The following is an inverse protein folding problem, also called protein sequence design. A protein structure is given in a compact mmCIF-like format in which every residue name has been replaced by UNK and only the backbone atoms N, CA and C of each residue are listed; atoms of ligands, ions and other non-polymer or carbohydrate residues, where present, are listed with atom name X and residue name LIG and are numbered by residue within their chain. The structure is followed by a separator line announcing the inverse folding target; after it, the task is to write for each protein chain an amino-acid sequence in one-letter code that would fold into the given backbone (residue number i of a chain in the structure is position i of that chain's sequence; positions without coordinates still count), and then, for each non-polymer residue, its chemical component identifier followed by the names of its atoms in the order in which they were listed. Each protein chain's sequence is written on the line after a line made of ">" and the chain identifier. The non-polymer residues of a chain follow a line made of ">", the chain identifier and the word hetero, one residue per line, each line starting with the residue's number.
data_IF_572693713734
#
_entry.id   IF_572693713734
#
_cell.length_a   1.000
_cell.length_b   1.000
_cell.length_c   1.000
_cell.angle_alpha   90.00
_cell.angle_beta   90.00
_cell.angle_gamma   90.00
#
_symmetry.space_group_name_H-M   'P 1'
#
loop_
_entity.id
_entity.type
_entity.pdbx_description
1 polymer ?
#
# COMPACT_ATOMS: atom_id res chain seq x y z
N UNK A 1 -32.92 -21.12 -10.26
CA UNK A 1 -31.98 -21.91 -9.49
C UNK A 1 -32.74 -22.84 -8.27
N UNK A 2 -33.11 -23.73 -7.82
CA UNK A 2 -33.91 -24.32 -7.06
C UNK A 2 -32.95 -23.97 -5.74
N UNK A 3 -33.92 -23.04 -4.66
CA UNK A 3 -33.38 -22.79 -3.44
C UNK A 3 -34.14 -24.05 -2.51
N UNK A 4 -33.24 -25.50 -2.22
CA UNK A 4 -33.37 -26.61 -2.07
C UNK A 4 -33.48 -25.91 -0.10
N UNK A 5 -34.83 -25.80 0.39
CA UNK A 5 -34.76 -25.98 1.84
C UNK A 5 -34.56 -27.27 2.28
N UNK A 6 -33.37 -27.71 2.77
CA UNK A 6 -33.27 -28.61 3.72
C UNK A 6 -33.78 -28.63 4.95
N UNK A 7 -35.25 -29.29 5.08
CA UNK A 7 -35.73 -29.32 6.73
C UNK A 7 -34.39 -30.03 7.02
N UNK A 8 -33.38 -30.05 7.74
CA UNK A 8 -32.70 -31.10 8.62
C UNK A 8 -33.82 -31.19 9.69
N UNK A 9 -34.27 -32.60 9.26
CA UNK A 9 -34.91 -33.34 10.40
C UNK A 9 -34.16 -34.23 11.26
N UNK A 10 -34.01 -33.39 12.93
CA UNK A 10 -33.15 -34.15 13.98
C UNK A 10 -33.80 -35.67 13.95
N UNK A 11 -32.15 -35.98 14.00
CA UNK A 11 -32.80 -37.34 14.33
C UNK A 11 -33.11 -37.94 15.64
N UNK A 12 -34.21 -38.89 15.10
CA UNK A 12 -34.93 -39.24 16.55
C UNK A 12 -34.07 -39.59 17.82
N UNK A 13 -33.06 -39.62 17.94
CA UNK A 13 -31.88 -39.91 19.44
C UNK A 13 -31.10 -38.36 19.37
N UNK A 14 -31.19 -37.63 18.52
CA UNK A 14 -31.26 -36.16 18.97
C UNK A 14 -32.37 -35.25 19.67
N UNK A 15 -33.25 -35.93 19.02
CA UNK A 15 -34.83 -35.40 19.74
C UNK A 15 -34.94 -36.12 21.61
N UNK A 16 -34.56 -37.09 21.46
CA UNK A 16 -34.66 -37.84 22.99
C UNK A 16 -33.42 -37.12 23.44
N UNK A 17 -32.42 -36.45 23.68
CA UNK A 17 -31.38 -35.93 24.07
C UNK A 17 -31.53 -34.64 24.94
N UNK A 18 -32.53 -34.24 24.31
CA UNK A 18 -33.50 -32.37 24.94
C UNK A 18 -34.39 -33.01 25.70
N UNK A 19 -34.90 -34.17 26.12
CA UNK A 19 -35.86 -34.55 27.09
C UNK A 19 -35.41 -34.81 28.51
N UNK A 20 -33.78 -35.26 28.37
CA UNK A 20 -33.65 -35.63 29.46
C UNK A 20 -32.95 -35.12 31.00
N UNK A 21 -32.89 -33.43 30.53
CA UNK A 21 -32.68 -32.47 31.73
C UNK A 21 -33.79 -32.13 32.28
N UNK A 22 -34.11 -32.09 33.36
CA UNK A 22 -35.31 -31.63 34.33
C UNK A 22 -35.82 -30.23 34.89
N UNK A 23 -34.78 -29.76 34.11
CA UNK A 23 -34.67 -28.09 34.00
C UNK A 23 -34.96 -27.52 32.17
N UNK A 24 -34.92 -28.34 31.36
CA UNK A 24 -35.55 -28.40 30.19
C UNK A 24 -36.91 -27.57 29.54
N UNK A 25 -36.83 -25.78 29.60
CA UNK A 25 -37.90 -25.25 29.48
C UNK A 25 -38.08 -25.00 28.04
N UNK A 26 -39.42 -25.12 27.44
CA UNK A 26 -39.75 -24.78 26.42
C UNK A 26 -40.38 -22.71 25.87
N UNK A 27 -39.83 -22.50 25.25
CA UNK A 27 -40.23 -21.27 24.64
C UNK A 27 -41.55 -21.28 24.03
N UNK A 28 -42.65 -20.68 24.84
CA UNK A 28 -43.74 -20.14 24.04
C UNK A 28 -43.93 -19.26 23.30
N UNK A 29 -44.54 -19.23 22.05
CA UNK A 29 -44.72 -18.37 20.94
C UNK A 29 -45.90 -18.06 20.48
N UNK A 30 -46.29 -17.10 21.15
CA UNK A 30 -48.12 -16.91 19.87
C UNK A 30 -47.86 -15.67 18.58
N UNK A 31 -48.29 -16.06 17.76
CA UNK A 31 -48.67 -14.81 16.67
C UNK A 31 -50.16 -14.87 16.11
N UNK A 32 -50.34 -13.78 16.34
CA UNK A 32 -51.38 -13.56 15.45
C UNK A 32 -51.25 -12.35 14.15
N UNK A 33 -52.02 -12.01 13.50
CA UNK A 33 -52.32 -10.86 12.46
C UNK A 33 -53.70 -10.27 12.98
N UNK A 34 -53.47 -8.37 13.19
CA UNK A 34 -54.50 -7.51 13.40
C UNK A 34 -54.65 -6.44 11.92
N UNK A 35 -55.90 -6.17 12.15
CA UNK A 35 -56.00 -5.27 11.43
C UNK A 35 -55.58 -3.85 11.96
N UNK A 36 -54.61 -2.61 10.96
CA UNK A 36 -54.14 -1.98 11.70
C UNK A 36 -55.45 -0.42 11.84
N UNK A 37 -55.04 0.15 12.99
CA UNK A 37 -56.49 0.80 13.61
C UNK A 37 -55.55 1.94 14.49
N UNK A 38 -56.64 2.69 15.21
CA UNK A 38 -55.79 3.09 16.77
C UNK A 38 -54.97 2.40 17.63
N UNK A 39 -53.88 2.79 18.21
CA UNK A 39 -53.26 2.02 19.38
C UNK A 39 -54.04 1.10 20.18
N UNK A 40 -55.45 1.70 21.04
CA UNK A 40 -56.81 1.39 21.54
C UNK A 40 -56.84 0.13 21.11
N UNK A 41 -57.14 0.24 19.88
CA UNK A 41 -57.84 -0.76 18.91
C UNK A 41 -57.39 -1.89 18.35
N UNK A 42 -56.01 -1.73 18.24
CA UNK A 42 -55.03 -2.51 17.94
C UNK A 42 -54.78 -3.41 19.19
N UNK A 43 -54.40 -2.70 20.04
CA UNK A 43 -54.25 -3.04 21.72
C UNK A 43 -55.19 -4.31 22.21
N UNK A 44 -56.46 -3.95 21.75
CA UNK A 44 -58.02 -4.71 22.40
C UNK A 44 -57.95 -5.90 21.53
N UNK A 45 -57.67 -5.74 19.86
CA UNK A 45 -57.79 -6.53 18.81
C UNK A 45 -57.13 -7.78 18.87
N UNK A 46 -55.70 -7.47 19.49
CA UNK A 46 -54.48 -8.05 19.47
C UNK A 46 -54.91 -9.25 20.99
N UNK A 47 -55.09 -8.77 22.18
CA UNK A 47 -55.59 -8.98 23.22
C UNK A 47 -56.89 -10.51 23.09
N UNK A 48 -57.25 -9.65 21.97
CA UNK A 48 -58.97 -10.71 21.79
C UNK A 48 -58.11 -12.18 20.81
N UNK A 49 -57.41 -11.66 19.91
CA UNK A 49 -57.14 -12.77 18.59
C UNK A 49 -55.85 -13.55 19.70
N UNK A 50 -55.32 -13.01 20.32
CA UNK A 50 -54.25 -14.10 21.30
C UNK A 50 -54.96 -14.93 21.80
N UNK A 51 -56.44 -14.40 22.82
CA UNK A 51 -57.28 -15.47 23.41
C UNK A 51 -57.55 -16.47 22.32
N UNK A 52 -58.34 -15.84 21.21
CA UNK A 52 -58.38 -16.79 20.65
C UNK A 52 -57.69 -17.89 20.26
N UNK A 53 -56.42 -17.38 19.73
CA UNK A 53 -55.47 -18.72 19.79
C UNK A 53 -55.04 -19.99 20.38
N UNK A 54 -55.32 -19.63 22.16
CA UNK A 54 -55.15 -20.26 23.10
C UNK A 54 -56.26 -21.92 22.77
N UNK A 55 -57.25 -21.53 22.30
CA UNK A 55 -58.41 -22.33 21.87
C UNK A 55 -58.08 -22.74 20.89
N UNK A 56 -56.97 -22.66 20.04
CA UNK A 56 -56.01 -23.63 18.90
C UNK A 56 -55.51 -24.70 19.29
N UNK A 57 -54.84 -25.44 17.97
CA UNK A 57 -54.18 -26.33 18.44
C UNK A 57 -52.89 -25.69 18.32
N UNK A 58 -51.73 -26.22 19.35
CA UNK A 58 -50.71 -25.99 20.03
C UNK A 58 -49.64 -27.20 19.30
N UNK A 59 -48.81 -26.76 18.58
CA UNK A 59 -47.16 -27.38 17.93
C UNK A 59 -46.48 -27.17 18.97
N UNK A 60 -45.20 -28.20 19.31
CA UNK A 60 -44.24 -28.17 19.63
C UNK A 60 -42.63 -28.58 18.89
N UNK A 61 -41.49 -27.55 18.34
CA UNK A 61 -41.09 -27.76 17.45
C UNK A 61 -39.13 -27.74 18.32
N UNK A 62 -38.08 -28.32 17.81
CA UNK A 62 -37.44 -28.28 18.13
C UNK A 62 -36.49 -27.27 17.20
N UNK A 63 -36.18 -25.96 16.97
CA UNK A 63 -35.49 -25.36 16.53
C UNK A 63 -34.12 -24.58 16.89
N UNK A 64 -33.41 -24.76 15.90
CA UNK A 64 -31.65 -24.72 16.30
C UNK A 64 -31.19 -25.20 17.63
N UNK A 65 -31.59 -26.22 18.26
CA UNK A 65 -31.45 -26.44 19.19
C UNK A 65 -32.10 -26.30 20.58
N UNK A 66 -33.33 -25.18 20.52
CA UNK A 66 -34.31 -25.42 21.41
C UNK A 66 -35.85 -25.10 21.33
N UNK A 67 -36.37 -25.92 22.45
CA UNK A 67 -38.07 -26.21 22.02
C UNK A 67 -38.30 -25.29 22.06
N UNK A 68 -39.71 -24.85 21.14
CA UNK A 68 -39.97 -24.04 20.72
C UNK A 68 -41.73 -24.54 21.26
N UNK A 69 -43.17 -23.97 21.61
CA UNK A 69 -44.41 -24.46 21.41
C UNK A 69 -45.32 -23.65 21.06
N UNK A 70 -46.22 -23.80 20.07
CA UNK A 70 -46.77 -22.26 19.48
C UNK A 70 -47.89 -22.46 18.37
N UNK A 71 -48.54 -21.55 18.01
CA UNK A 71 -49.39 -22.17 17.10
C UNK A 71 -48.34 -22.07 15.47
N UNK A 72 -48.97 -21.87 14.64
CA UNK A 72 -48.24 -22.43 13.35
C UNK A 72 -47.31 -21.44 13.26
N UNK A 73 -47.80 -19.81 13.23
CA UNK A 73 -47.31 -18.61 12.73
C UNK A 73 -46.47 -17.81 14.04
N UNK A 74 -46.28 -18.68 15.08
CA UNK A 74 -45.05 -18.49 16.04
C UNK A 74 -44.46 -18.87 16.17
N UNK A 75 -44.19 -20.74 15.50
CA UNK A 75 -43.63 -21.35 15.22
C UNK A 75 -42.50 -20.72 13.95
N UNK A 76 -42.92 -20.32 12.93
CA UNK A 76 -42.53 -19.39 11.70
C UNK A 76 -41.69 -18.58 11.74
N UNK A 77 -42.25 -17.92 12.78
CA UNK A 77 -41.13 -16.47 14.00
C UNK A 77 -40.65 -17.34 14.38
N UNK A 78 -40.29 -17.71 14.94
CA UNK A 78 -39.05 -18.50 16.34
C UNK A 78 -38.53 -18.92 15.23
N UNK A 79 -38.55 -20.09 13.83
CA UNK A 79 -37.62 -19.72 12.79
C UNK A 79 -36.93 -18.95 12.86
N UNK A 80 -37.96 -18.08 12.19
CA UNK A 80 -36.92 -17.11 11.37
C UNK A 80 -36.09 -15.68 12.34
N UNK A 81 -36.54 -16.01 13.34
CA UNK A 81 -35.50 -14.95 14.88
C UNK A 81 -34.19 -15.68 14.97
N UNK A 82 -34.49 -17.28 14.89
CA UNK A 82 -33.50 -17.97 14.91
C UNK A 82 -32.54 -18.00 13.74
N UNK A 83 -32.81 -17.27 12.41
CA UNK A 83 -31.52 -17.30 11.82
C UNK A 83 -30.84 -16.01 11.92
N UNK A 84 -31.55 -15.06 12.37
CA UNK A 84 -30.97 -13.43 12.35
C UNK A 84 -29.59 -13.70 13.14
N UNK A 85 -28.92 -14.29 13.78
CA UNK A 85 -27.65 -14.45 14.55
C UNK A 85 -26.57 -15.26 14.06
N UNK A 86 -27.36 -16.22 13.00
CA UNK A 86 -26.60 -17.00 12.18
C UNK A 86 -26.47 -16.32 10.90
N UNK A 87 -27.37 -15.13 10.28
CA UNK A 87 -26.65 -14.12 9.42
C UNK A 87 -26.21 -13.36 10.08
N UNK A 88 -25.87 -12.55 10.70
CA UNK A 88 -25.23 -11.33 11.54
C UNK A 88 -23.75 -11.91 11.22
N UNK A 89 -23.40 -13.23 11.81
CA UNK A 89 -22.23 -14.20 12.15
C UNK A 89 -21.78 -13.97 10.71
N UNK A 90 -22.27 -14.44 9.94
CA UNK A 90 -21.90 -14.72 8.75
C UNK A 90 -21.73 -13.28 7.78
N UNK A 91 -22.14 -12.11 7.85
CA UNK A 91 -22.14 -10.92 7.53
C UNK A 91 -20.56 -10.59 8.09
N UNK A 92 -20.51 -10.97 9.69
CA UNK A 92 -19.20 -10.34 10.34
C UNK A 92 -18.00 -11.09 9.62
N UNK A 93 -18.17 -12.19 9.50
CA UNK A 93 -16.89 -13.31 8.93
C UNK A 93 -17.21 -12.87 7.30
N UNK A 94 -17.81 -11.97 6.34
CA UNK A 94 -18.15 -11.64 5.44
C UNK A 94 -16.99 -10.49 5.59
N UNK A 95 -17.27 -9.62 6.37
CA UNK A 95 -16.47 -7.94 6.29
C UNK A 95 -14.81 -8.46 6.73
N UNK A 96 -14.95 -9.28 7.37
CA UNK A 96 -13.19 -9.53 8.00
C UNK A 96 -12.61 -10.02 6.42
N UNK A 97 -12.75 -11.15 5.87
CA UNK A 97 -12.70 -11.36 4.77
C UNK A 97 -12.05 -9.68 3.52
N UNK A 98 -13.19 -9.54 3.96
CA UNK A 98 -12.99 -8.17 2.92
C UNK A 98 -11.69 -7.10 3.45
N UNK A 99 -11.82 -6.81 4.52
CA UNK A 99 -10.51 -6.36 5.10
C UNK A 99 -9.51 -6.98 4.53
N UNK A 100 -9.15 -8.01 4.86
CA UNK A 100 -7.87 -8.81 4.54
C UNK A 100 -7.78 -8.61 2.79
N UNK A 101 -8.57 -8.71 2.14
CA UNK A 101 -8.54 -8.60 1.31
C UNK A 101 -7.96 -7.20 0.81
N UNK A 102 -8.66 -6.27 1.26
CA UNK A 102 -7.97 -4.97 0.81
C UNK A 102 -6.71 -4.24 1.38
N UNK A 103 -6.36 -5.50 2.60
CA UNK A 103 -4.77 -5.14 2.91
C UNK A 103 -3.77 -5.54 2.13
N UNK A 104 -4.00 -6.90 1.49
CA UNK A 104 -3.34 -7.37 0.24
C UNK A 104 -3.41 -6.49 -1.05
N UNK A 105 -4.42 -6.05 -1.02
CA UNK A 105 -4.60 -5.05 -2.18
C UNK A 105 -3.45 -3.99 -2.40
N UNK A 106 -3.82 -3.57 -1.06
CA UNK A 106 -2.90 -2.13 -1.01
C UNK A 106 -1.47 -2.54 -0.72
N UNK A 107 -0.94 -3.78 -0.24
CA UNK A 107 0.22 -4.09 -0.38
C UNK A 107 0.50 -4.26 -2.02
N UNK A 108 -0.23 -4.88 -2.37
CA UNK A 108 0.11 -5.10 -4.33
C UNK A 108 0.25 -4.06 -4.94
N UNK A 109 -0.39 -2.59 -4.35
CA UNK A 109 -0.55 -1.57 -4.62
C UNK A 109 1.11 -0.84 -4.77
N UNK A 110 1.12 -0.95 -3.27
CA UNK A 110 2.85 -0.73 -3.04
C UNK A 110 3.72 -0.98 -3.87
N UNK A 111 3.79 -2.47 -4.04
CA UNK A 111 4.62 -3.36 -4.90
C UNK A 111 4.84 -3.02 -6.19
N UNK A 112 3.45 -2.36 -7.07
CA UNK A 112 3.34 -2.30 -8.20
C UNK A 112 3.99 -0.76 -8.46
N UNK A 113 3.60 -0.13 -7.11
CA UNK A 113 4.12 1.39 -7.34
C UNK A 113 5.52 1.26 -7.56
N UNK A 114 6.15 0.83 -6.64
CA UNK A 114 7.57 0.48 -6.75
C UNK A 114 8.51 0.12 -7.63
N UNK A 115 8.12 -0.97 -8.28
CA UNK A 115 7.87 -1.47 -9.53
C UNK A 115 7.83 -0.58 -10.86
N UNK A 116 6.92 0.55 -11.00
CA UNK A 116 6.47 1.55 -11.84
C UNK A 116 8.29 2.49 -11.65
N UNK A 117 8.74 2.71 -10.22
CA UNK A 117 9.20 3.80 -10.17
C UNK A 117 10.56 3.30 -10.29
N UNK A 118 11.31 1.71 -10.54
CA UNK A 118 12.06 1.39 -10.94
C UNK A 118 12.23 1.59 -12.23
N UNK A 119 10.64 1.06 -12.68
CA UNK A 119 11.44 1.03 -14.79
C UNK A 119 11.21 2.56 -14.84
N UNK A 120 10.41 3.16 -14.48
CA UNK A 120 10.44 4.81 -14.71
C UNK A 120 11.66 5.75 -14.66
N UNK A 121 12.91 5.38 -13.80
CA UNK A 121 13.66 5.66 -13.40
C UNK A 121 14.69 4.95 -14.09
N UNK A 122 14.66 4.06 -14.60
CA UNK A 122 15.82 2.54 -15.40
C UNK A 122 16.45 3.78 -16.77
N UNK A 123 15.31 3.76 -17.45
CA UNK A 123 15.60 3.86 -18.61
C UNK A 123 14.51 5.21 -19.27
N UNK A 124 13.92 5.73 -18.70
CA UNK A 124 13.05 6.75 -19.94
C UNK A 124 13.29 8.19 -20.30
N UNK A 125 13.56 8.86 -19.24
CA UNK A 125 14.01 10.52 -20.24
C UNK A 125 15.50 10.37 -20.28
N UNK A 126 16.16 9.79 -19.19
CA UNK A 126 17.84 9.85 -19.60
C UNK A 126 18.08 9.32 -21.34
N UNK A 127 17.81 7.65 -20.93
CA UNK A 127 18.11 7.53 -22.56
C UNK A 127 17.68 7.47 -23.50
N UNK A 128 16.15 8.27 -23.64
CA UNK A 128 15.02 8.71 -24.93
C UNK A 128 16.61 10.10 -25.07
N UNK A 129 17.02 11.36 -24.07
CA UNK A 129 18.19 12.32 -23.92
C UNK A 129 19.34 11.56 -25.16
N UNK A 130 20.04 10.58 -24.43
CA UNK A 130 21.33 9.68 -24.60
C UNK A 130 21.01 9.51 -26.64
N UNK A 131 19.97 8.85 -26.13
CA UNK A 131 19.37 8.30 -27.77
C UNK A 131 18.95 9.74 -29.11
N UNK A 132 18.64 11.19 -28.49
CA UNK A 132 18.55 12.02 -29.15
C UNK A 132 19.81 12.93 -29.56
N UNK A 133 20.54 12.90 -28.49
CA UNK A 133 22.26 12.93 -28.88
C UNK A 133 22.52 12.27 -30.07
N UNK A 134 22.64 11.30 -29.42
CA UNK A 134 23.49 9.97 -30.54
C UNK A 134 22.97 10.73 -32.43
N UNK A 135 21.48 10.91 -32.37
CA UNK A 135 21.09 11.01 -33.57
C UNK A 135 21.22 12.82 -34.41
N UNK A 136 21.21 13.78 -32.91
CA UNK A 136 21.27 15.22 -33.46
C UNK A 136 23.23 15.54 -33.29
N UNK A 137 24.05 14.74 -33.14
CA UNK A 137 25.50 14.36 -33.10
C UNK A 137 25.60 14.15 -34.79
N UNK A 138 24.90 12.97 -34.83
CA UNK A 138 24.88 12.34 -36.28
C UNK A 138 24.91 13.65 -37.41
N UNK A 139 23.19 14.12 -37.40
CA UNK A 139 22.92 15.27 -37.71
C UNK A 139 23.62 16.62 -38.27
N UNK A 140 24.57 16.84 -37.10
CA UNK A 140 25.53 18.09 -37.24
C UNK A 140 26.59 17.37 -37.43
N UNK A 141 27.27 16.29 -37.39
CA UNK A 141 28.90 16.31 -38.07
C UNK A 141 28.36 15.97 -39.23
N UNK A 142 27.74 14.97 -39.62
CA UNK A 142 27.83 14.21 -41.04
C UNK A 142 26.76 14.61 -41.93
N UNK A 143 25.65 15.49 -41.26
CA UNK A 143 24.36 15.77 -42.06
C UNK A 143 24.75 17.40 -42.34
N UNK A 144 25.84 18.14 -41.98
CA UNK A 144 26.02 19.41 -41.91
C UNK A 144 24.61 20.44 -41.11
N UNK A 145 24.12 20.00 -40.87
CA UNK A 145 23.39 20.85 -40.02
C UNK A 145 22.97 21.49 -38.94
N UNK A 146 23.52 22.37 -38.48
CA UNK A 146 23.55 23.51 -37.05
C UNK A 146 22.59 24.25 -37.02
N UNK A 147 21.31 24.09 -36.61
CA UNK A 147 20.72 24.66 -35.78
C UNK A 147 20.78 24.71 -34.59
N UNK A 148 20.29 25.98 -33.97
CA UNK A 148 20.83 25.96 -32.40
C UNK A 148 19.43 25.02 -31.59
N UNK A 149 18.64 24.22 -32.01
CA UNK A 149 17.93 23.40 -31.29
C UNK A 149 18.51 22.28 -31.24
N UNK A 150 19.46 21.83 -32.01
CA UNK A 150 20.82 20.38 -32.30
C UNK A 150 21.23 20.45 -31.03
N UNK A 151 21.81 21.70 -30.56
CA UNK A 151 23.47 21.96 -29.49
C UNK A 151 22.31 21.84 -28.33
N UNK A 152 21.45 22.03 -28.28
CA UNK A 152 20.38 21.72 -26.83
C UNK A 152 20.15 20.34 -26.31
N UNK A 153 19.50 19.86 -27.64
CA UNK A 153 19.60 18.92 -27.66
C UNK A 153 20.70 17.80 -27.35
N UNK A 154 21.83 17.79 -28.15
CA UNK A 154 23.26 17.39 -27.35
C UNK A 154 23.55 17.25 -26.11
N UNK A 155 23.20 18.60 -25.73
CA UNK A 155 23.78 19.45 -24.46
C UNK A 155 23.05 18.31 -23.39
N UNK A 156 21.66 18.59 -23.36
CA UNK A 156 20.80 17.56 -22.76
C UNK A 156 20.82 16.69 -22.97
N UNK A 157 21.68 15.92 -24.02
CA UNK A 157 21.67 14.03 -23.97
C UNK A 157 23.34 14.13 -23.22
N UNK A 158 24.23 14.77 -23.64
CA UNK A 158 25.42 14.82 -22.72
C UNK A 158 25.30 14.45 -20.86
N UNK A 159 24.20 15.64 -20.75
CA UNK A 159 23.65 15.66 -19.11
C UNK A 159 23.64 14.48 -18.86
N UNK A 160 22.46 13.97 -19.18
CA UNK A 160 21.78 12.25 -19.40
C UNK A 160 22.56 11.33 -18.94
N UNK A 161 24.03 11.74 -20.11
CA UNK A 161 24.71 10.43 -20.03
C UNK A 161 26.20 10.95 -18.97
N UNK A 162 26.20 12.09 -18.65
CA UNK A 162 27.60 12.17 -17.29
C UNK A 162 27.56 12.64 -16.15
N UNK A 163 25.84 13.18 -15.41
CA UNK A 163 25.21 13.27 -14.81
C UNK A 163 25.08 11.79 -13.76
N UNK A 164 25.64 12.44 -12.59
CA UNK A 164 25.27 10.72 -11.32
C UNK A 164 24.36 10.63 -11.16
N UNK A 165 23.89 9.49 -11.05
CA UNK A 165 22.54 8.86 -10.88
C UNK A 165 22.32 8.38 -9.42
N UNK A 166 22.12 8.93 -8.10
CA UNK A 166 22.64 8.05 -6.77
C UNK A 166 22.24 6.73 -6.97
N UNK A 167 20.95 6.85 -7.08
CA UNK A 167 20.15 5.19 -7.47
C UNK A 167 20.23 4.37 -7.96
N UNK A 168 20.70 4.78 -9.69
CA UNK A 168 20.80 3.71 -10.70
C UNK A 168 22.32 3.10 -10.22
N UNK A 169 23.11 4.19 -9.74
CA UNK A 169 24.69 3.75 -9.97
C UNK A 169 24.85 2.99 -8.81
N UNK A 170 23.75 3.34 -7.49
CA UNK A 170 24.30 2.51 -6.39
C UNK A 170 23.95 0.84 -6.61
N UNK A 171 22.71 0.46 -7.62
CA UNK A 171 21.99 -0.71 -8.05
C UNK A 171 23.53 -1.77 -9.12
N UNK A 172 24.17 -0.83 -9.51
CA UNK A 172 25.10 -1.25 -9.61
C UNK A 172 26.19 -2.73 -9.02
N UNK A 173 25.97 -2.16 -7.42
CA UNK A 173 26.78 -3.22 -6.58
C UNK A 173 25.97 -3.88 -5.52
N UNK A 174 24.53 -4.28 -6.29
CA UNK A 174 24.10 -4.73 -5.44
C UNK A 174 24.22 -6.46 -5.59
N UNK A 175 24.63 -6.75 -4.47
CA UNK A 175 25.14 -8.62 -5.14
C UNK A 175 24.53 -9.27 -5.87
N UNK A 176 23.17 -9.30 -6.11
CA UNK A 176 22.52 -10.27 -7.14
C UNK A 176 22.85 -9.71 -8.84
N UNK A 177 23.52 -8.74 -8.53
CA UNK A 177 24.23 -7.77 -10.27
C UNK A 177 23.01 -7.10 -10.59
N UNK A 178 22.87 -6.81 -11.86
CA UNK A 178 21.33 -6.42 -12.38
C UNK A 178 21.40 -7.11 -14.03
N UNK A 179 20.20 -7.30 -13.62
CA UNK A 179 19.55 -8.10 -15.08
C UNK A 179 18.87 -7.19 -16.18
N UNK A 180 19.16 -7.44 -17.14
CA UNK A 180 18.57 -6.08 -18.20
C UNK A 180 16.92 -6.83 -18.28
N UNK A 181 16.64 -7.35 -18.01
CA UNK A 181 15.48 -8.31 -18.64
C UNK A 181 15.45 -8.81 -19.87
N UNK A 182 16.61 -9.58 -20.64
CA UNK A 182 16.95 -9.90 -22.19
C UNK A 182 18.25 -10.94 -21.98
N UNK A 183 17.90 -11.50 -20.57
CA UNK A 183 19.04 -12.58 -20.29
C UNK A 183 20.58 -12.17 -19.97
N UNK A 184 20.91 -10.95 -20.51
CA UNK A 184 22.03 -10.21 -19.73
C UNK A 184 22.14 -9.98 -18.46
N UNK A 185 23.13 -10.90 -17.49
CA UNK A 185 23.35 -10.55 -16.61
C UNK A 185 24.59 -9.61 -16.56
N UNK A 186 24.54 -8.76 -15.36
CA UNK A 186 25.83 -7.37 -15.02
C UNK A 186 26.39 -8.23 -13.64
N UNK A 187 27.91 -8.15 -13.68
CA UNK A 187 27.85 -9.19 -12.27
C UNK A 187 27.73 -7.29 -11.16
N UNK A 188 28.19 -7.88 -10.03
CA UNK A 188 28.24 -6.72 -9.06
C UNK A 188 29.22 -6.15 -9.51
N UNK A 189 29.36 -4.30 -9.50
CA UNK A 189 30.73 -3.87 -9.17
C UNK A 189 31.17 -3.95 -7.75
N UNK A 190 32.94 -4.14 -7.53
CA UNK A 190 33.48 -4.52 -6.50
C UNK A 190 34.45 -3.30 -6.06
N UNK A 191 33.78 -2.42 -7.09
CA UNK A 191 35.35 -0.69 -6.38
C UNK A 191 34.19 0.10 -6.04
N UNK A 192 33.53 -0.26 -4.39
CA UNK A 192 32.78 0.53 -3.59
C UNK A 192 33.07 1.91 -3.43
N UNK A 193 34.46 2.15 -3.45
CA UNK A 193 35.60 3.69 -2.45
C UNK A 193 34.99 4.31 -4.06
N UNK A 194 34.53 3.62 -5.47
CA UNK A 194 34.48 4.69 -6.64
C UNK A 194 33.23 5.97 -6.22
N UNK A 195 32.24 4.66 -5.79
CA UNK A 195 30.69 5.21 -5.74
C UNK A 195 30.99 6.47 -3.95
N UNK A 196 31.95 5.50 -2.97
CA UNK A 196 31.56 6.73 -2.26
C UNK A 196 32.53 7.91 -1.94
N UNK A 197 33.38 7.83 -2.53
CA UNK A 197 34.16 9.18 -3.42
C UNK A 197 33.11 9.73 -4.27
N UNK A 198 32.34 9.45 -4.85
CA UNK A 198 31.37 10.17 -5.82
C UNK A 198 30.43 11.08 -5.10
N UNK A 199 29.85 10.05 -4.16
CA UNK A 199 28.68 10.29 -3.05
C UNK A 199 28.61 10.60 -1.70
N UNK A 200 29.81 10.18 -1.22
CA UNK A 200 30.01 10.58 0.11
C UNK A 200 29.57 9.36 0.91
N UNK A 201 28.82 8.92 0.59
CA UNK A 201 27.99 7.49 1.37
C UNK A 201 28.01 5.95 0.60
N UNK A 202 28.04 4.55 1.47
CA UNK A 202 28.37 3.60 0.79
C UNK A 202 27.01 3.12 -0.02
N UNK A 203 26.85 2.39 -1.22
CA UNK A 203 25.97 1.95 -2.13
C UNK A 203 24.88 1.15 -1.35
N UNK A 204 24.95 0.55 -0.03
CA UNK A 204 24.05 0.40 0.64
C UNK A 204 22.97 0.71 0.78
N UNK A 205 23.22 2.53 1.53
CA UNK A 205 22.68 3.57 2.19
C UNK A 205 21.10 4.04 0.87
N UNK A 206 21.92 4.00 -0.39
CA UNK A 206 21.34 4.73 -1.24
C UNK A 206 19.99 4.60 -1.32
N UNK A 207 19.08 3.29 -1.08
CA UNK A 207 18.18 3.18 -1.09
C UNK A 207 17.05 3.87 0.26
N UNK A 208 18.05 3.77 1.05
CA UNK A 208 17.26 4.80 2.53
C UNK A 208 17.45 6.22 1.90
N UNK A 209 18.25 7.04 1.94
CA UNK A 209 17.84 8.24 1.28
C UNK A 209 16.77 8.12 -0.17
N UNK A 210 15.73 8.94 0.40
CA UNK A 210 14.64 8.77 -0.02
C UNK A 210 14.13 10.43 -0.16
N UNK A 211 14.97 11.51 0.16
CA UNK A 211 14.89 12.64 0.16
C UNK A 211 15.31 13.65 -0.80
N UNK A 212 14.50 13.74 -1.54
CA UNK A 212 14.71 14.57 -3.44
C UNK A 212 16.12 15.50 -3.13
N UNK A 213 15.78 16.62 -2.18
CA UNK A 213 16.71 17.37 -1.93
C UNK A 213 18.27 17.14 -1.65
N UNK A 214 18.28 15.98 -0.69
CA UNK A 214 19.28 15.03 -0.65
C UNK A 214 19.98 14.69 -1.75
N UNK A 215 19.04 13.85 -2.40
CA UNK A 215 19.39 13.09 -3.80
C UNK A 215 20.24 14.28 -4.74
N UNK A 216 19.71 14.88 -4.83
CA UNK A 216 19.97 16.24 -5.60
C UNK A 216 21.45 16.61 -5.08
N UNK A 217 21.55 17.21 -4.21
CA UNK A 217 23.06 17.30 -3.50
C UNK A 217 24.21 16.79 -3.72
N UNK A 218 23.84 15.22 -3.40
CA UNK A 218 24.89 14.28 -3.77
C UNK A 218 24.72 13.91 -5.61
N UNK A 219 24.44 13.90 -6.38
CA UNK A 219 24.11 13.71 -7.43
C UNK A 219 25.02 15.14 -8.30
N UNK A 220 25.00 16.35 -7.66
CA UNK A 220 25.46 17.32 -7.93
C UNK A 220 27.23 17.02 -7.87
N UNK A 221 27.58 16.72 -6.70
CA UNK A 221 28.67 16.63 -6.08
C UNK A 221 29.43 15.38 -7.29
N UNK A 222 28.60 14.03 -7.18
CA UNK A 222 29.41 13.27 -8.25
C UNK A 222 29.42 13.71 -9.88
N UNK A 223 28.11 14.86 -9.97
CA UNK A 223 28.47 15.16 -11.67
C UNK A 223 29.90 16.37 -11.79
N UNK A 224 30.24 17.11 -10.76
CA UNK A 224 31.42 17.65 -10.61
C UNK A 224 32.94 17.33 -10.68
N UNK A 225 32.78 15.94 -10.14
CA UNK A 225 33.49 15.16 -9.61
C UNK A 225 33.70 14.58 -10.58
N UNK A 226 33.15 13.69 -11.41
CA UNK A 226 33.39 13.49 -12.33
C UNK A 226 33.42 14.24 -13.96
N UNK A 227 33.53 15.35 -13.69
CA UNK A 227 33.67 16.36 -14.87
C UNK A 227 35.32 16.47 -14.83
N UNK A 228 35.85 16.30 -16.32
CA UNK A 228 36.86 16.49 -16.88
C UNK A 228 37.43 18.45 -16.70
N UNK A 229 36.10 19.26 -16.87
CA UNK A 229 36.40 20.67 -17.02
C UNK A 229 36.05 21.52 -16.30
N UNK A 230 35.38 20.50 -14.60
CA UNK A 230 35.33 21.43 -13.18
C UNK A 230 36.57 21.06 -12.16
N UNK A 231 37.07 21.20 -11.39
CA UNK A 231 38.08 20.58 -10.43
C UNK A 231 37.77 21.37 -9.41
N UNK A 232 36.94 20.42 -8.73
CA UNK A 232 36.42 20.66 -7.21
C UNK A 232 37.22 21.22 -6.14
N UNK A 233 36.88 22.92 -5.75
CA UNK A 233 37.71 23.76 -4.90
C UNK A 233 37.67 23.02 -3.59
N UNK A 234 39.01 23.29 -3.22
CA UNK A 234 39.23 22.95 -1.40
C UNK A 234 37.58 23.08 -0.50
N UNK A 235 37.12 24.46 -0.71
CA UNK A 235 36.08 24.67 -0.02
C UNK A 235 34.46 23.67 -0.69
N UNK A 236 34.72 23.54 -2.04
CA UNK A 236 33.55 22.62 -2.27
C UNK A 236 33.88 21.09 -1.64
N UNK A 237 34.71 20.76 -1.90
CA UNK A 237 35.21 19.50 -0.82
C UNK A 237 34.80 19.25 0.54
N UNK A 238 35.73 20.67 1.63
CA UNK A 238 35.28 20.56 2.83
C UNK A 238 34.12 20.63 3.28
N UNK A 239 33.05 21.51 2.45
CA UNK A 239 31.78 21.58 2.57
C UNK A 239 30.76 20.69 2.12
N UNK A 240 31.33 19.80 1.21
CA UNK A 240 30.21 18.27 1.70
C UNK A 240 30.90 17.45 2.69
N UNK A 241 31.94 17.11 2.72
CA UNK A 241 32.38 16.31 3.83
C UNK A 241 31.34 16.79 4.83
N UNK A 242 31.38 18.35 5.27
CA UNK A 242 30.46 18.22 6.18
C UNK A 242 28.97 18.10 6.00
N UNK A 243 29.19 17.88 4.91
CA UNK A 243 27.26 18.15 4.56
C UNK A 243 27.09 16.68 5.00
N UNK A 244 28.01 15.48 4.53
CA UNK A 244 27.77 14.12 4.79
C UNK A 244 28.14 13.51 5.54
N UNK A 245 28.91 14.13 6.99
CA UNK A 245 29.06 13.95 8.46
C UNK A 245 27.80 14.03 8.60
N UNK A 246 27.43 15.05 8.45
CA UNK A 246 25.63 15.50 9.63
C UNK A 246 24.84 14.69 8.90
N UNK A 247 24.59 14.51 8.03
CA UNK A 247 23.62 13.32 7.34
C UNK A 247 23.83 12.22 7.47
N UNK A 248 25.22 11.09 7.80
CA UNK A 248 25.30 10.36 8.35
C UNK A 248 24.68 10.26 10.38
N UNK A 249 25.11 11.36 10.63
CA UNK A 249 24.59 11.68 12.28
C UNK A 249 23.28 11.61 12.34
N UNK A 250 22.77 12.09 11.38
CA UNK A 250 21.35 11.89 11.55
C UNK A 250 20.75 10.85 10.98
N UNK A 251 21.18 9.76 10.56
CA UNK A 251 20.85 8.44 10.24
C UNK A 251 20.48 8.87 8.91
N UNK A 252 20.83 9.67 8.08
CA UNK A 252 19.76 9.76 6.58
C UNK A 252 18.56 10.37 6.89
N UNK A 253 18.33 11.48 7.37
CA UNK A 253 16.85 12.14 7.93
C UNK A 253 16.72 12.69 6.68
N UNK A 254 15.00 12.49 6.52
CA UNK A 254 14.34 13.35 5.83
C UNK A 254 13.41 14.32 6.11
N UNK A 255 13.36 15.59 4.98
CA UNK A 255 12.43 16.67 5.25
C UNK A 255 13.06 17.56 5.76
N UNK A 256 14.49 17.77 6.56
CA UNK A 256 14.79 18.53 7.43
C UNK A 256 15.11 19.80 6.70
N UNK A 257 14.47 20.62 5.81
CA UNK A 257 14.76 21.57 5.28
C UNK A 257 12.89 21.99 5.17
N UNK A 258 11.96 21.16 5.65
CA UNK A 258 10.31 21.14 6.21
C UNK A 258 10.29 21.73 7.77
N UNK A 259 11.19 20.67 8.16
CA UNK A 259 10.87 20.65 9.70
C UNK A 259 11.60 21.38 10.83
N UNK A 260 11.69 22.76 11.35
CA UNK A 260 13.04 23.46 12.04
C UNK A 260 13.51 22.66 13.65
N UNK A 261 14.36 21.47 13.35
CA UNK A 261 14.25 20.87 14.81
C UNK A 261 15.79 21.34 15.43
N UNK A 262 16.07 21.21 16.44
CA UNK A 262 17.28 21.19 17.01
C UNK A 262 18.24 19.78 16.61
N UNK A 263 17.47 19.01 16.31
CA UNK A 263 18.14 17.65 15.99
C UNK A 263 18.97 17.73 14.36
N UNK A 264 18.03 18.59 13.56
CA UNK A 264 18.76 18.71 11.81
C UNK A 264 19.35 19.85 12.05
N UNK A 265 19.75 20.90 12.69
CA UNK A 265 20.29 21.93 12.26
C UNK A 265 21.48 22.19 11.52
N UNK A 266 22.36 21.26 12.73
CA UNK A 266 24.14 21.05 11.97
C UNK A 266 23.56 20.11 9.84
N UNK A 267 22.72 19.74 9.89
CA UNK A 267 22.33 19.11 8.75
C UNK A 267 21.97 20.25 7.72
N UNK A 268 20.96 20.94 8.13
CA UNK A 268 20.45 22.26 7.67
C UNK A 268 21.18 22.93 7.27
N UNK A 269 22.36 23.49 8.07
CA UNK A 269 23.32 24.55 7.74
C UNK A 269 24.21 23.89 6.88
N UNK A 270 24.52 22.94 7.01
CA UNK A 270 25.60 21.95 6.12
C UNK A 270 25.14 22.01 5.11
N UNK A 271 24.12 21.50 4.68
CA UNK A 271 23.38 21.83 3.41
C UNK A 271 22.90 22.82 2.56
N UNK A 272 23.13 24.06 3.21
CA UNK A 272 23.40 25.44 2.68
C UNK A 272 24.82 26.01 2.41
N UNK A 273 25.59 25.88 3.30
CA UNK A 273 27.02 26.27 2.77
C UNK A 273 27.26 25.11 1.60
N UNK A 274 27.23 23.60 1.57
CA UNK A 274 27.70 23.30 0.35
C UNK A 274 26.79 23.75 -0.84
N UNK A 275 25.23 23.71 -0.78
CA UNK A 275 24.28 24.23 -1.47
C UNK A 275 25.14 25.56 -2.28
N UNK A 276 25.50 26.49 -1.58
CA UNK A 276 26.42 28.08 -1.97
C UNK A 276 27.69 27.70 -2.63
N UNK A 277 28.38 26.58 -2.06
CA UNK A 277 29.59 26.27 -2.57
C UNK A 277 29.49 25.55 -4.00
N UNK A 278 28.27 25.58 -4.44
CA UNK A 278 28.43 24.51 -5.39
C UNK A 278 27.74 25.08 -6.47
N UNK A 279 27.47 26.24 -6.03
CA UNK A 279 27.11 27.76 -7.22
C UNK A 279 27.90 28.38 -7.31
N UNK A 280 29.35 28.14 -6.93
CA UNK A 280 30.72 29.11 -7.25
C UNK A 280 31.72 27.98 -8.55
N UNK A 281 31.34 26.95 -8.64
CA UNK A 281 31.76 25.72 -9.51
C UNK A 281 31.26 25.41 -10.81
#
# INVERSE_FOLDING_TARGET
>A
MQLCYSKQRLKTADVKKIYNDADSKSTAVLATKIDIGSESDMTTSARRSLAECLHRELYSEAIHNKMYTGNEEGLVLAGENARIPILESKIDGLQEQIKDLDSRFSKLQSEFDQLRDQRDVRFTVGYADIRNRFLSTYRRDVLGAEPDEVREVIKAGNSAAHNGSLKADAMLYRPEGFSDGYDRHIPPRTDRDTFESLYGVDPSVAEKIVYTSTILLLERHATVCASIKHQPTTLFEETFQAFVRALKETNYASGYLEVQSAQVAELVSAYREFWKASGEV
#
